data_IF_268282060013
#
_entry.id   IF_268282060013
#
_cell.length_a   1.000
_cell.length_b   1.000
_cell.length_c   1.000
_cell.angle_alpha   90.00
_cell.angle_beta   90.00
_cell.angle_gamma   90.00
#
_symmetry.space_group_name_H-M   'P 1'
#
loop_
_entity.id
_entity.type
_entity.pdbx_description
1 polymer ?
#
# COMPACT_ATOMS: atom_id res chain seq x y z
N UNK A 1 -33.75 -39.26 -22.13
CA UNK A 1 -34.37 -38.57 -20.60
C UNK A 1 -34.06 -38.81 -19.10
N UNK A 2 -33.40 -40.04 -18.93
CA UNK A 2 -33.23 -40.40 -17.77
C UNK A 2 -31.37 -40.00 -17.50
N UNK A 3 -30.86 -40.10 -18.47
CA UNK A 3 -29.39 -39.84 -18.14
C UNK A 3 -29.15 -38.44 -18.60
N UNK A 4 -29.59 -37.81 -18.83
CA UNK A 4 -29.29 -36.23 -19.05
C UNK A 4 -30.19 -35.46 -17.93
N UNK A 5 -31.22 -35.81 -16.89
CA UNK A 5 -31.78 -35.83 -15.49
C UNK A 5 -30.86 -35.91 -14.73
N UNK A 6 -30.73 -37.15 -14.65
CA UNK A 6 -29.26 -37.52 -13.37
C UNK A 6 -28.10 -36.48 -13.41
N UNK A 7 -27.14 -36.38 -15.05
CA UNK A 7 -26.36 -35.87 -15.53
C UNK A 7 -26.56 -34.32 -14.33
N UNK A 8 -27.81 -33.77 -15.39
CA UNK A 8 -28.01 -32.02 -14.26
C UNK A 8 -28.34 -32.15 -12.93
N UNK A 9 -28.71 -32.98 -12.68
CA UNK A 9 -28.95 -32.87 -11.20
C UNK A 9 -27.94 -33.02 -9.93
N UNK A 10 -26.81 -34.21 -10.88
CA UNK A 10 -25.34 -34.74 -9.63
C UNK A 10 -24.60 -33.40 -9.94
N UNK A 11 -24.47 -32.06 -11.26
CA UNK A 11 -24.33 -31.13 -11.32
C UNK A 11 -24.56 -30.15 -10.52
N UNK A 12 -25.86 -29.90 -10.53
CA UNK A 12 -26.66 -29.19 -9.25
C UNK A 12 -26.44 -29.37 -8.17
N UNK A 13 -26.18 -30.57 -7.77
CA UNK A 13 -25.73 -31.36 -6.24
C UNK A 13 -24.16 -30.80 -6.34
N UNK A 14 -23.29 -31.16 -6.87
CA UNK A 14 -22.07 -30.31 -7.13
C UNK A 14 -21.81 -29.00 -6.83
N UNK A 15 -22.44 -28.04 -7.49
CA UNK A 15 -22.58 -26.59 -6.84
C UNK A 15 -22.95 -26.26 -5.47
N UNK A 16 -23.66 -26.86 -5.29
CA UNK A 16 -24.17 -26.68 -3.30
C UNK A 16 -23.27 -27.11 -2.39
N UNK A 17 -21.64 -28.13 -3.26
CA UNK A 17 -20.94 -28.46 -2.49
C UNK A 17 -19.86 -27.60 -2.05
N UNK A 18 -19.31 -26.53 -3.20
CA UNK A 18 -18.50 -25.75 -3.38
C UNK A 18 -18.28 -24.61 -2.01
N UNK A 19 -18.04 -24.80 -0.93
CA UNK A 19 -17.47 -23.57 -0.04
C UNK A 19 -16.99 -22.67 -0.63
N UNK A 20 -17.11 -21.31 -1.04
CA UNK A 20 -16.48 -20.40 -1.09
C UNK A 20 -14.75 -20.26 -0.66
N UNK A 21 -14.11 -20.18 -1.52
CA UNK A 21 -13.01 -20.49 -1.40
C UNK A 21 -12.71 -18.63 -0.91
N UNK A 22 -12.40 -18.74 0.23
CA UNK A 22 -12.13 -17.02 0.66
C UNK A 22 -11.03 -16.57 -0.31
N UNK A 23 -11.79 -15.63 -1.36
CA UNK A 23 -11.10 -15.35 -2.16
C UNK A 23 -9.70 -14.45 -1.83
N UNK A 24 -8.19 -14.53 -2.29
CA UNK A 24 -7.55 -13.56 -1.82
C UNK A 24 -7.56 -11.94 -1.93
N UNK A 25 -8.35 -12.17 -0.76
CA UNK A 25 -8.86 -10.39 -0.32
C UNK A 25 -7.00 -10.25 -0.69
N UNK A 26 -6.40 -9.20 -1.86
CA UNK A 26 -5.01 -8.47 -1.79
C UNK A 26 -5.22 -8.49 -0.80
N UNK A 27 -4.03 -8.78 0.16
CA UNK A 27 -3.32 -8.61 1.25
C UNK A 27 -3.75 -7.03 0.92
N UNK A 28 -4.14 -5.87 2.27
CA UNK A 28 -4.50 -4.64 2.19
C UNK A 28 -2.88 -4.45 2.73
N UNK A 29 -1.99 -3.69 1.95
CA UNK A 29 -0.72 -3.39 2.36
C UNK A 29 -1.02 -2.10 3.47
N UNK A 30 0.13 -2.59 4.38
CA UNK A 30 -0.27 -2.33 5.72
C UNK A 30 -0.18 -0.73 5.80
N UNK A 31 -1.29 -0.30 6.69
CA UNK A 31 -1.03 1.61 6.87
C UNK A 31 0.15 1.66 7.05
N UNK A 32 0.75 2.57 6.73
CA UNK A 32 1.87 3.63 7.71
C UNK A 32 1.41 4.64 8.21
N UNK A 33 2.18 4.45 9.26
CA UNK A 33 2.13 5.28 10.93
C UNK A 33 3.17 6.47 10.56
N UNK A 34 3.09 7.50 11.64
CA UNK A 34 3.92 8.69 11.38
C UNK A 34 4.22 8.24 13.64
N UNK A 35 5.32 9.17 13.12
CA UNK A 35 6.52 8.38 15.08
C UNK A 35 5.46 9.02 15.71
N UNK A 36 4.12 9.31 16.09
CA UNK A 36 2.61 9.13 17.21
C UNK A 36 2.23 7.62 16.70
N UNK A 37 2.39 7.29 16.29
CA UNK A 37 2.01 5.76 15.68
C UNK A 37 0.19 6.07 15.31
N UNK A 38 -0.29 6.94 14.78
CA UNK A 38 -1.34 7.69 13.97
C UNK A 38 -1.35 6.88 12.95
N UNK A 39 -2.22 6.80 11.72
CA UNK A 39 -2.23 6.39 10.33
C UNK A 39 -2.02 7.39 9.24
N UNK A 40 -1.57 7.55 8.48
CA UNK A 40 -0.97 8.41 7.68
C UNK A 40 -2.43 8.74 6.95
N UNK A 41 -2.25 10.46 6.56
CA UNK A 41 -4.02 10.65 5.76
C UNK A 41 -3.52 11.45 4.63
N UNK A 42 -4.11 11.21 3.39
CA UNK A 42 -3.93 12.08 1.82
C UNK A 42 -4.31 13.21 2.22
N UNK A 43 -3.61 14.03 1.84
CA UNK A 43 -3.91 15.64 2.10
C UNK A 43 -3.72 16.51 3.47
N UNK A 44 -2.87 15.74 4.23
CA UNK A 44 -2.24 16.28 5.45
C UNK A 44 -0.59 16.01 5.22
N UNK A 45 0.15 17.16 5.51
CA UNK A 45 1.65 17.60 5.24
C UNK A 45 2.30 16.82 6.68
N UNK A 46 3.94 16.10 6.66
CA UNK A 46 3.88 15.68 7.15
C UNK A 46 5.73 15.87 7.16
N UNK A 47 6.67 16.21 7.89
CA UNK A 47 8.18 15.86 7.51
C UNK A 47 8.37 14.58 7.16
N UNK A 48 9.32 14.33 6.02
CA UNK A 48 9.97 13.10 5.96
C UNK A 48 11.79 13.16 7.16
N UNK A 49 11.39 12.61 7.91
CA UNK A 49 12.98 12.61 9.00
C UNK A 49 13.94 11.15 8.96
N UNK A 50 14.96 10.91 8.89
CA UNK A 50 16.01 10.36 8.16
C UNK A 50 15.40 9.20 9.54
N UNK A 51 15.60 7.91 9.46
CA UNK A 51 15.56 6.73 10.68
C UNK A 51 16.54 6.81 11.77
N UNK A 52 17.89 7.13 10.92
CA UNK A 52 19.34 7.60 11.84
C UNK A 52 19.86 8.46 11.69
N UNK A 53 19.17 8.96 12.94
CA UNK A 53 19.77 10.48 13.55
C UNK A 53 21.33 10.44 13.28
N UNK A 54 21.78 12.35 13.79
CA UNK A 54 23.46 12.26 13.17
C UNK A 54 23.73 12.17 12.19
N UNK A 55 23.10 12.00 11.19
CA UNK A 55 22.87 12.27 9.28
C UNK A 55 22.85 13.27 8.77
N UNK A 56 22.21 14.34 9.49
CA UNK A 56 21.46 15.33 9.14
C UNK A 56 19.78 14.90 9.18
N UNK A 57 19.14 16.16 8.51
CA UNK A 57 17.56 16.32 8.80
C UNK A 57 17.00 15.97 7.95
N UNK A 58 15.73 16.37 7.77
CA UNK A 58 14.10 15.93 7.04
C UNK A 58 15.20 15.99 5.31
N UNK A 59 13.82 15.78 4.75
CA UNK A 59 13.96 16.04 3.13
C UNK A 59 13.62 17.79 3.28
N UNK A 60 14.14 18.50 2.46
CA UNK A 60 13.73 19.79 2.12
C UNK A 60 14.26 19.85 0.35
N UNK A 61 13.39 21.32 -0.33
CA UNK A 61 13.53 21.66 -1.58
C UNK A 61 15.02 22.35 -1.86
N UNK A 62 16.03 22.20 -2.45
CA UNK A 62 17.26 22.55 -2.93
C UNK A 62 17.86 22.79 -4.17
N UNK A 63 19.02 24.10 -4.52
CA UNK A 63 19.46 23.81 -5.60
C UNK A 63 20.80 23.25 -5.75
N UNK A 64 20.42 21.77 -5.98
CA UNK A 64 21.53 20.80 -6.12
C UNK A 64 22.59 20.63 -7.39
N UNK A 65 22.06 21.10 -8.73
CA UNK A 65 22.38 21.03 -9.70
C UNK A 65 23.08 22.09 -10.27
N UNK A 66 23.53 22.79 -9.74
CA UNK A 66 23.53 24.50 -10.36
C UNK A 66 22.97 25.21 -11.30
N UNK A 67 21.16 25.05 -11.21
CA UNK A 67 20.06 25.35 -11.60
C UNK A 67 19.15 25.90 -10.83
N UNK A 68 18.51 27.20 -11.27
CA UNK A 68 17.58 27.95 -10.20
C UNK A 68 16.13 27.38 -9.92
N UNK A 69 15.76 26.56 -11.51
CA UNK A 69 14.50 25.76 -11.13
C UNK A 69 14.91 24.49 -12.16
N UNK A 70 14.21 24.04 -11.85
CA UNK A 70 13.43 23.19 -11.16
C UNK A 70 14.01 22.65 -9.60
N UNK A 71 13.76 22.85 -8.47
CA UNK A 71 14.32 22.65 -7.43
C UNK A 71 14.26 21.08 -7.27
N UNK A 72 15.38 20.16 -6.35
CA UNK A 72 15.57 19.35 -6.53
C UNK A 72 15.42 18.86 -4.75
N UNK A 73 14.95 18.18 -4.07
CA UNK A 73 14.75 17.09 -3.12
C UNK A 73 15.80 16.54 -2.63
N UNK A 74 16.12 16.81 -1.63
CA UNK A 74 17.63 16.79 -1.02
C UNK A 74 17.37 16.49 0.66
N UNK A 75 18.35 16.01 0.94
CA UNK A 75 18.44 15.37 2.31
C UNK A 75 19.00 17.01 3.35
N UNK A 76 17.84 17.13 4.37
CA UNK A 76 19.07 18.35 5.10
C UNK A 76 20.66 18.28 5.84
N UNK A 77 21.44 18.83 5.87
CA UNK A 77 22.56 18.55 5.97
C UNK A 77 23.01 19.06 7.68
N UNK A 78 21.94 19.83 8.50
CA UNK A 78 21.75 19.57 9.94
C UNK A 78 20.13 18.97 10.01
N UNK A 79 20.50 18.47 11.28
CA UNK A 79 19.23 17.85 12.20
C UNK A 79 18.38 18.68 12.36
#
# INVERSE_FOLDING_TARGET
>A
MEVTTLLILSFLLLSFTSKPVPGLAGSSAATVLDISGKRLRKGVDYYILPVIRGRGGGLKLANARNKTCPLDVVQDQFE
#
